data_IF_270554250750
#
_entry.id   IF_270554250750
#
_cell.length_a   1.000
_cell.length_b   1.000
_cell.length_c   1.000
_cell.angle_alpha   90.00
_cell.angle_beta   90.00
_cell.angle_gamma   90.00
#
_symmetry.space_group_name_H-M   'P 1'
#
loop_
_entity.id
_entity.type
_entity.pdbx_description
1 polymer ?
#
# COMPACT_ATOMS: atom_id res chain seq x y z
N UNK A 1 -66.13 45.04 58.70
CA UNK A 1 -66.01 43.33 58.09
C UNK A 1 -65.12 43.31 57.26
N UNK A 2 -63.88 42.45 57.74
CA UNK A 2 -63.08 41.91 56.91
C UNK A 2 -61.92 42.69 56.35
N UNK A 3 -60.92 42.43 57.04
CA UNK A 3 -59.27 42.40 55.93
C UNK A 3 -59.23 41.81 55.24
N UNK A 4 -58.89 42.14 54.50
CA UNK A 4 -57.48 41.01 53.20
C UNK A 4 -56.73 42.07 52.73
N UNK A 5 -55.05 41.73 53.32
CA UNK A 5 -53.94 41.51 52.97
C UNK A 5 -53.57 40.56 51.49
N UNK A 6 -52.22 40.67 51.36
CA UNK A 6 -51.99 39.88 50.31
C UNK A 6 -51.86 40.41 48.84
N UNK A 7 -50.60 40.16 48.31
CA UNK A 7 -48.68 39.63 48.37
C UNK A 7 -48.00 39.65 47.16
N UNK A 8 -46.83 40.08 47.76
CA UNK A 8 -45.96 39.66 47.15
C UNK A 8 -45.79 39.35 45.98
N UNK A 9 -43.85 40.34 45.57
CA UNK A 9 -42.56 39.90 45.61
C UNK A 9 -42.99 38.31 44.84
N UNK A 10 -42.23 38.69 43.06
CA UNK A 10 -41.59 37.66 42.62
C UNK A 10 -41.27 38.22 41.28
N UNK A 11 -40.01 39.38 41.36
CA UNK A 11 -39.56 39.75 41.01
C UNK A 11 -37.97 39.03 40.62
N UNK A 12 -37.22 38.60 40.68
CA UNK A 12 -36.40 38.13 40.14
C UNK A 12 -35.61 36.40 40.58
N UNK A 13 -35.87 35.83 39.75
CA UNK A 13 -35.37 34.63 38.73
C UNK A 13 -35.59 34.26 37.59
N UNK A 14 -35.34 35.01 37.11
CA UNK A 14 -35.30 35.13 35.10
C UNK A 14 -34.34 35.53 34.74
N UNK A 15 -32.85 35.51 34.92
CA UNK A 15 -31.82 36.00 34.43
C UNK A 15 -30.40 35.32 35.02
N UNK A 16 -31.04 34.43 34.99
CA UNK A 16 -29.50 32.97 35.19
C UNK A 16 -29.77 31.91 34.66
N UNK A 17 -30.52 31.77 34.32
CA UNK A 17 -30.61 30.16 32.61
C UNK A 17 -30.40 30.32 31.27
N UNK A 18 -30.27 32.17 31.36
CA UNK A 18 -29.65 32.46 29.82
C UNK A 18 -28.29 32.79 29.64
N UNK A 19 -27.52 32.29 30.28
CA UNK A 19 -25.97 32.20 30.36
C UNK A 19 -25.31 31.33 30.46
N UNK A 20 -26.10 29.98 30.46
CA UNK A 20 -25.49 28.86 30.53
C UNK A 20 -25.85 27.88 29.20
N UNK A 21 -26.23 28.65 28.41
CA UNK A 21 -26.36 27.67 26.82
C UNK A 21 -25.91 28.48 26.05
N UNK A 22 -24.54 28.87 26.29
CA UNK A 22 -23.67 30.06 25.06
C UNK A 22 -22.14 29.67 24.82
N UNK A 23 -22.03 27.73 25.57
CA UNK A 23 -20.68 26.93 25.52
C UNK A 23 -20.71 25.86 25.17
N UNK A 24 -21.57 25.53 24.10
CA UNK A 24 -21.37 24.65 22.84
C UNK A 24 -21.04 25.09 21.68
N UNK A 25 -19.70 25.58 22.21
CA UNK A 25 -18.82 26.02 20.83
C UNK A 25 -19.06 24.47 19.96
N UNK A 26 -19.30 24.69 18.42
CA UNK A 26 -19.25 23.71 17.44
C UNK A 26 -18.29 23.65 17.79
N UNK A 27 -17.67 22.28 17.84
CA UNK A 27 -16.21 22.25 17.61
C UNK A 27 -16.08 22.30 16.20
N UNK A 28 -14.89 23.12 16.27
CA UNK A 28 -14.02 23.84 14.65
C UNK A 28 -14.05 21.98 13.74
N UNK A 29 -14.84 22.04 12.91
CA UNK A 29 -14.58 20.40 12.21
C UNK A 29 -13.50 20.81 11.46
N UNK A 30 -12.97 19.81 11.88
CA UNK A 30 -11.14 19.86 11.07
C UNK A 30 -11.87 19.08 10.05
N UNK A 31 -11.51 19.32 8.32
CA UNK A 31 -11.67 19.44 7.14
C UNK A 31 -10.55 18.72 6.67
N UNK A 32 -11.17 16.88 6.73
CA UNK A 32 -10.20 16.60 5.63
C UNK A 32 -9.35 17.20 3.86
N UNK A 33 -8.24 17.81 4.22
CA UNK A 33 -8.27 18.42 2.82
C UNK A 33 -7.07 17.26 2.02
N UNK A 34 -6.94 16.15 2.72
CA UNK A 34 -6.58 15.14 1.69
C UNK A 34 -7.31 15.11 0.53
N UNK A 35 -6.53 14.99 -1.07
CA UNK A 35 -7.73 14.93 -2.19
C UNK A 35 -6.51 13.52 -2.80
N UNK A 36 -7.47 12.70 -3.24
CA UNK A 36 -6.38 12.07 -4.06
C UNK A 36 -6.75 11.21 -5.83
N UNK A 37 -6.44 11.26 -6.55
CA UNK A 37 -6.52 11.39 -8.19
C UNK A 37 -5.38 10.04 -8.33
N UNK A 38 -6.40 8.80 -8.97
CA UNK A 38 -5.39 7.47 -9.36
C UNK A 38 -5.36 8.35 -10.99
N UNK A 39 -3.83 7.76 -11.60
CA UNK A 39 -3.42 7.78 -12.81
C UNK A 39 -2.81 6.70 -13.48
N UNK A 40 -3.21 6.70 -14.47
CA UNK A 40 -2.76 5.29 -14.84
C UNK A 40 -2.37 5.39 -16.74
N UNK A 41 -1.35 4.93 -17.66
CA UNK A 41 -1.14 5.03 -18.79
C UNK A 41 -2.17 3.91 -19.47
N UNK A 42 -2.67 3.20 -19.27
CA UNK A 42 -3.04 2.11 -19.37
C UNK A 42 -1.85 0.67 -19.17
N UNK A 43 -2.37 -0.27 -20.34
CA UNK A 43 -1.24 -1.73 -19.86
C UNK A 43 -0.75 -1.49 -21.46
N UNK A 44 0.66 -1.90 -20.21
CA UNK A 44 1.79 -2.41 -21.65
C UNK A 44 2.39 -4.10 -22.04
N UNK A 45 2.28 -3.96 -23.22
CA UNK A 45 2.51 -5.84 -23.11
C UNK A 45 3.50 -6.01 -23.13
N UNK A 46 4.13 -7.20 -22.79
CA UNK A 46 5.15 -7.93 -22.23
C UNK A 46 5.69 -8.59 -20.86
N UNK A 47 6.82 -9.06 -21.20
CA UNK A 47 7.67 -9.65 -21.69
C UNK A 47 7.33 -10.05 -22.60
N UNK A 48 8.03 -10.94 -23.61
CA UNK A 48 7.53 -11.83 -24.54
C UNK A 48 9.08 -12.60 -24.54
N UNK A 49 9.92 -12.91 -23.48
CA UNK A 49 10.94 -13.77 -23.42
C UNK A 49 10.97 -14.28 -21.62
N UNK A 50 11.40 -15.51 -21.53
CA UNK A 50 11.34 -16.18 -20.57
C UNK A 50 12.57 -15.15 -19.97
N UNK A 51 12.71 -15.14 -18.07
CA UNK A 51 13.64 -14.82 -17.45
C UNK A 51 13.61 -13.02 -17.73
N UNK A 52 12.78 -12.19 -17.94
CA UNK A 52 12.94 -10.78 -18.30
C UNK A 52 11.78 -9.94 -17.92
N UNK A 53 11.80 -8.66 -18.39
CA UNK A 53 10.69 -8.01 -17.04
C UNK A 53 10.23 -6.41 -18.25
N UNK A 54 8.86 -6.17 -17.77
CA UNK A 54 8.94 -4.65 -18.49
C UNK A 54 8.95 -4.16 -17.60
N UNK A 55 9.57 -2.61 -17.81
CA UNK A 55 8.86 -1.21 -16.74
C UNK A 55 7.85 -0.62 -17.84
N UNK A 56 7.14 -0.12 -16.85
CA UNK A 56 6.49 1.04 -17.59
C UNK A 56 5.92 1.92 -16.32
N UNK A 57 5.36 3.01 -16.82
CA UNK A 57 5.30 4.07 -15.28
C UNK A 57 4.01 5.00 -15.60
N UNK A 58 3.23 5.44 -14.49
CA UNK A 58 2.10 6.33 -14.00
C UNK A 58 2.52 7.24 -13.67
N UNK A 59 2.30 8.63 -14.09
CA UNK A 59 2.57 10.07 -13.68
C UNK A 59 1.62 10.84 -12.90
N UNK A 60 1.91 11.51 -12.08
CA UNK A 60 1.01 12.52 -11.58
C UNK A 60 1.14 13.76 -12.51
N UNK A 61 0.00 14.08 -13.02
CA UNK A 61 0.02 15.72 -13.47
C UNK A 61 -0.01 16.72 -12.44
N UNK A 62 -0.32 16.26 -11.13
CA UNK A 62 -0.67 17.20 -10.46
C UNK A 62 -1.11 16.61 -8.74
N UNK A 63 -0.40 16.97 -7.72
CA UNK A 63 0.02 16.76 -6.78
C UNK A 63 1.71 15.46 -6.57
N UNK A 64 1.78 15.16 -5.69
CA UNK A 64 2.86 14.00 -5.25
C UNK A 64 2.22 12.38 -5.02
N UNK A 65 3.36 11.81 -5.82
CA UNK A 65 3.25 10.20 -5.57
C UNK A 65 3.06 9.99 -3.87
N UNK A 66 2.53 9.43 -3.45
CA UNK A 66 1.39 8.66 -2.24
C UNK A 66 2.02 7.39 -2.27
N UNK A 67 1.88 6.58 -3.08
CA UNK A 67 1.78 5.09 -3.50
C UNK A 67 1.49 4.51 -4.93
N UNK A 68 1.24 3.77 -5.15
CA UNK A 68 0.95 2.85 -6.29
C UNK A 68 1.08 1.64 -6.60
N UNK A 69 0.67 1.45 -7.96
CA UNK A 69 0.43 0.15 -7.70
C UNK A 69 0.34 -0.74 -9.55
N UNK A 70 0.69 -2.00 -9.62
CA UNK A 70 -0.03 -2.93 -10.70
C UNK A 70 -0.98 -3.33 -10.66
N UNK A 71 -1.30 -3.80 -12.10
CA UNK A 71 -2.49 -4.60 -12.83
C UNK A 71 -1.67 -5.93 -14.19
N UNK A 72 -1.60 -6.99 -13.30
CA UNK A 72 -0.99 -7.29 -14.88
C UNK A 72 -2.82 -8.70 -14.91
N UNK A 73 -2.58 -8.14 -16.67
CA UNK A 73 -3.28 -9.52 -17.68
C UNK A 73 -2.24 -10.41 -17.89
N UNK A 74 -2.21 -11.49 -17.11
CA UNK A 74 -1.29 -12.81 -17.10
C UNK A 74 -1.66 -13.95 -18.32
N UNK A 75 -2.77 -13.63 -18.96
CA UNK A 75 -3.36 -14.60 -19.68
C UNK A 75 -3.94 -16.52 -19.28
N UNK A 76 -3.56 -17.29 -20.07
CA UNK A 76 -4.35 -18.47 -19.59
C UNK A 76 -3.70 -19.72 -19.47
N UNK A 77 -4.42 -20.63 -18.68
CA UNK A 77 -3.36 -22.35 -18.50
C UNK A 77 -2.00 -21.73 -18.57
N UNK A 78 -1.37 -22.85 -18.14
CA UNK A 78 0.12 -22.70 -18.53
C UNK A 78 0.97 -21.75 -18.00
N UNK A 79 0.45 -21.03 -18.90
CA UNK A 79 1.74 -20.27 -19.58
C UNK A 79 1.39 -18.85 -19.31
N UNK A 80 0.56 -18.80 -17.82
CA UNK A 80 -0.13 -17.57 -16.78
C UNK A 80 0.86 -17.95 -15.67
N UNK A 81 1.70 -18.72 -15.06
CA UNK A 81 2.35 -19.77 -14.23
C UNK A 81 3.90 -18.81 -14.16
N UNK A 82 4.39 -18.40 -15.39
CA UNK A 82 5.60 -17.49 -15.35
C UNK A 82 4.98 -15.64 -14.93
N UNK A 83 4.29 -15.43 -15.52
CA UNK A 83 4.16 -14.02 -15.28
C UNK A 83 3.69 -13.63 -13.96
N UNK A 84 4.54 -12.64 -13.43
CA UNK A 84 4.77 -11.97 -12.27
C UNK A 84 4.99 -10.75 -12.15
N UNK A 85 4.68 -9.80 -10.50
CA UNK A 85 4.77 -8.47 -10.75
C UNK A 85 6.64 -8.83 -10.46
N UNK A 86 7.41 -7.98 -10.39
CA UNK A 86 8.65 -7.74 -10.31
C UNK A 86 9.37 -6.66 -9.40
N UNK A 87 8.32 -5.60 -9.63
CA UNK A 87 8.36 -4.24 -8.45
C UNK A 87 7.37 -3.72 -8.89
N UNK A 88 6.81 -2.41 -8.02
CA UNK A 88 6.32 -1.44 -7.73
C UNK A 88 6.91 -0.06 -6.55
N UNK A 89 7.22 0.56 -7.27
CA UNK A 89 7.93 1.30 -6.99
C UNK A 89 8.07 3.20 -7.17
N UNK A 90 8.05 4.13 -6.41
CA UNK A 90 8.43 5.54 -7.08
C UNK A 90 9.53 5.62 -7.83
N UNK A 91 9.58 6.86 -8.83
CA UNK A 91 10.85 7.29 -9.43
C UNK A 91 10.80 8.69 -9.69
N UNK A 92 12.02 9.06 -10.09
CA UNK A 92 12.57 10.46 -10.40
C UNK A 92 12.16 10.97 -12.03
N UNK A 93 11.54 9.88 -12.39
CA UNK A 93 11.38 10.72 -14.08
C UNK A 93 10.62 9.52 -14.54
N UNK A 94 10.29 8.54 -14.13
CA UNK A 94 9.39 7.49 -14.48
C UNK A 94 10.17 6.15 -15.27
N UNK A 95 11.25 6.28 -15.39
CA UNK A 95 12.53 4.99 -15.61
C UNK A 95 13.41 5.40 -15.11
N UNK A 96 13.98 6.45 -13.86
CA UNK A 96 14.86 5.31 -13.41
C UNK A 96 15.02 4.98 -11.69
N UNK A 97 15.01 3.57 -11.28
CA UNK A 97 14.66 3.34 -10.73
C UNK A 97 15.45 3.35 -8.94
N UNK A 98 15.18 3.25 -7.84
CA UNK A 98 16.24 3.41 -6.99
C UNK A 98 16.79 2.39 -6.31
N UNK A 99 17.83 1.69 -6.71
CA UNK A 99 18.65 0.44 -6.62
C UNK A 99 19.82 0.53 -5.82
N UNK A 100 20.28 2.03 -5.48
CA UNK A 100 21.50 2.66 -5.05
C UNK A 100 21.46 2.32 -3.61
N UNK A 101 22.26 3.64 -3.15
CA UNK A 101 22.75 3.71 -1.68
C UNK A 101 21.15 3.94 -0.49
N UNK A 102 20.93 2.92 0.53
CA UNK A 102 19.30 3.03 1.20
C UNK A 102 19.85 4.50 2.13
N UNK A 103 18.60 4.68 2.41
CA UNK A 103 18.37 5.91 3.40
C UNK A 103 17.07 6.90 2.51
N UNK A 104 17.40 8.17 2.23
CA UNK A 104 16.49 9.09 1.71
C UNK A 104 17.15 9.23 0.29
N UNK A 105 15.98 8.84 -0.86
CA UNK A 105 16.40 8.43 -2.02
C UNK A 105 15.78 9.51 -2.74
N UNK A 106 14.53 10.00 -2.92
CA UNK A 106 13.81 10.79 -3.60
C UNK A 106 13.14 12.04 -2.77
N UNK A 107 12.86 12.92 -3.56
CA UNK A 107 11.92 13.82 -2.66
C UNK A 107 11.04 14.36 -3.50
N UNK A 108 9.49 14.66 -3.13
CA UNK A 108 8.89 15.11 -4.35
C UNK A 108 8.18 14.76 -5.96
N UNK A 109 8.92 13.50 -5.61
CA UNK A 109 8.53 12.62 -6.94
C UNK A 109 6.81 12.68 -7.39
N UNK A 110 6.98 12.58 -8.51
CA UNK A 110 5.59 12.86 -9.43
C UNK A 110 5.53 11.18 -10.55
N UNK A 111 6.24 10.58 -10.31
CA UNK A 111 6.38 9.33 -11.18
C UNK A 111 6.47 8.04 -10.38
N UNK A 112 5.89 6.93 -10.46
CA UNK A 112 5.52 5.47 -10.64
C UNK A 112 6.12 4.03 -11.28
N UNK A 113 6.68 3.33 -10.75
CA UNK A 113 7.16 2.28 -11.92
C UNK A 113 5.95 1.34 -11.06
N UNK A 114 5.79 0.35 -12.65
CA UNK A 114 5.19 -1.13 -12.42
C UNK A 114 5.97 -1.94 -13.21
N UNK A 115 6.39 -3.07 -12.54
CA UNK A 115 7.47 -3.90 -13.29
C UNK A 115 6.79 -4.97 -13.42
N UNK A 116 6.65 -5.72 -14.29
CA UNK A 116 6.18 -7.13 -15.29
C UNK A 116 7.09 -7.91 -14.90
N UNK A 117 7.24 -9.04 -14.77
CA UNK A 117 8.25 -9.52 -15.34
C UNK A 117 7.72 -11.20 -15.59
N UNK A 118 8.42 -12.07 -16.35
CA UNK A 118 8.19 -13.09 -16.85
C UNK A 118 9.40 -13.86 -16.58
N UNK A 119 9.11 -15.18 -15.96
CA UNK A 119 10.11 -16.45 -15.44
C UNK A 119 10.19 -17.79 -16.52
N UNK A 120 10.00 -18.46 -16.40
CA UNK A 120 10.06 -19.93 -16.80
C UNK A 120 8.77 -20.08 -18.35
N UNK A 121 8.05 -19.08 -18.13
CA UNK A 121 6.75 -19.45 -18.83
C UNK A 121 6.56 -17.85 -19.45
N UNK A 122 6.12 -17.52 -20.56
CA UNK A 122 5.54 -16.57 -21.16
C UNK A 122 3.88 -16.41 -21.71
N UNK A 123 3.18 -15.52 -22.00
CA UNK A 123 2.28 -16.01 -22.42
C UNK A 123 2.12 -14.03 -23.56
N UNK A 124 1.31 -13.91 -24.78
CA UNK A 124 1.37 -13.26 -25.35
C UNK A 124 0.27 -12.46 -25.48
N UNK A 125 -0.75 -12.46 -24.51
CA UNK A 125 -1.57 -12.04 -23.50
C UNK A 125 -1.31 -10.80 -22.48
N UNK A 126 0.18 -11.25 -21.75
CA UNK A 126 0.87 -10.73 -20.58
C UNK A 126 1.30 -8.72 -21.07
N UNK A 127 0.34 -8.26 -19.68
CA UNK A 127 0.49 -6.94 -19.94
C UNK A 127 0.45 -6.58 -18.44
N UNK A 128 1.19 -5.34 -17.94
CA UNK A 128 1.24 -4.71 -17.36
C UNK A 128 0.74 -3.10 -17.07
N UNK A 129 -0.46 -3.06 -16.03
CA UNK A 129 -0.84 -1.78 -16.19
C UNK A 129 -0.50 -0.86 -14.77
N UNK A 130 0.67 0.33 -14.75
CA UNK A 130 0.86 0.76 -13.54
C UNK A 130 0.01 1.61 -13.21
N UNK A 131 -0.45 2.33 -11.97
CA UNK A 131 -0.99 3.09 -11.49
C UNK A 131 -0.20 4.10 -10.11
N UNK A 132 -0.85 5.08 -10.12
CA UNK A 132 0.05 6.34 -9.36
C UNK A 132 -0.93 6.60 -8.51
N UNK A 133 -1.08 6.93 -6.95
CA UNK A 133 -2.00 7.32 -6.48
C UNK A 133 -1.21 8.60 -6.27
N UNK A 134 -1.81 10.25 -6.71
CA UNK A 134 -1.70 11.50 -7.00
C UNK A 134 -2.10 11.91 -5.70
N UNK A 135 -1.50 12.38 -4.50
CA UNK A 135 -1.85 13.00 -3.35
C UNK A 135 -1.83 14.33 -3.24
N UNK A 136 -2.99 15.17 -2.96
CA UNK A 136 -2.56 16.56 -2.32
C UNK A 136 -3.05 16.59 -1.06
N UNK A 137 -2.47 18.03 -0.56
CA UNK A 137 -2.96 18.04 0.88
C UNK A 137 -2.73 19.28 1.06
N UNK A 138 -3.17 20.38 1.94
CA UNK A 138 -3.04 21.65 2.50
C UNK A 138 -1.95 21.64 3.59
N UNK A 139 -2.00 20.23 4.24
CA UNK A 139 -1.21 20.35 5.37
C UNK A 139 0.61 19.33 5.09
N UNK A 140 0.05 18.17 4.58
CA UNK A 140 1.29 17.27 3.26
C UNK A 140 1.42 18.13 2.25
N UNK A 141 2.85 19.38 2.02
CA UNK A 141 2.46 19.63 0.63
C UNK A 141 4.49 18.95 0.20
N UNK A 142 4.90 18.56 1.24
CA UNK A 142 6.12 17.74 0.05
C UNK A 142 5.94 16.16 0.96
N UNK A 143 6.59 15.50 0.37
CA UNK A 143 7.31 13.86 0.50
C UNK A 143 8.50 13.51 0.35
N UNK A 144 9.18 12.32 0.81
CA UNK A 144 10.36 11.67 0.67
C UNK A 144 10.74 10.28 0.88
N UNK A 145 10.86 9.96 -0.07
CA UNK A 145 11.21 8.53 -0.59
C UNK A 145 12.58 7.92 0.51
N UNK A 146 12.31 7.02 1.57
CA UNK A 146 13.33 5.97 1.81
C UNK A 146 13.26 4.82 1.49
N UNK A 147 14.90 4.18 0.93
CA UNK A 147 14.73 2.74 0.34
C UNK A 147 15.38 2.08 1.19
N UNK A 148 15.21 1.07 1.77
CA UNK A 148 16.56 -0.23 2.42
C UNK A 148 16.35 -1.36 1.32
N UNK A 149 17.44 -2.25 1.55
CA UNK A 149 17.43 -3.15 0.72
C UNK A 149 18.75 -4.00 1.68
N UNK A 150 18.31 -5.24 1.01
CA UNK A 150 19.38 -6.73 1.35
C UNK A 150 19.49 -7.59 -0.07
N UNK A 151 20.70 -7.89 0.03
CA UNK A 151 21.36 -9.31 -0.33
C UNK A 151 20.13 -10.48 -0.13
N UNK A 152 19.86 -10.87 -1.22
CA UNK A 152 18.72 -12.13 -1.27
C UNK A 152 17.62 -12.32 -1.51
N UNK A 153 16.81 -12.87 -1.44
CA UNK A 153 16.82 -14.52 -1.29
C UNK A 153 17.94 -15.14 -2.27
N UNK A 154 18.75 -15.84 -1.88
CA UNK A 154 19.87 -16.56 -3.28
C UNK A 154 19.38 -18.37 -2.69
N UNK A 155 18.66 -18.47 -1.64
CA UNK A 155 18.13 -19.91 -1.73
C UNK A 155 16.41 -20.07 -1.97
N UNK A 156 15.97 -21.24 -2.50
CA UNK A 156 14.56 -21.53 -3.24
C UNK A 156 13.78 -21.33 -1.41
N UNK A 157 12.46 -20.99 -1.87
CA UNK A 157 11.82 -20.87 -0.89
C UNK A 157 12.03 -20.20 0.64
N UNK A 158 12.95 -19.65 0.43
CA UNK A 158 13.32 -18.40 1.76
C UNK A 158 12.56 -16.71 1.38
N UNK A 159 11.64 -16.85 1.80
CA UNK A 159 11.85 -15.43 1.74
C UNK A 159 12.88 -14.71 2.45
N UNK A 160 13.15 -13.06 2.59
CA UNK A 160 14.00 -12.47 2.73
C UNK A 160 13.28 -11.09 2.88
N UNK A 161 12.71 -10.42 4.23
CA UNK A 161 12.16 -9.25 4.28
C UNK A 161 13.41 -8.16 4.77
N UNK A 162 12.94 -7.12 4.13
CA UNK A 162 13.44 -5.78 4.00
C UNK A 162 12.43 -4.55 5.07
N UNK A 163 12.73 -3.81 5.57
CA UNK A 163 12.03 -2.55 6.04
C UNK A 163 12.65 -1.52 5.71
N UNK A 164 12.05 -0.51 5.11
CA UNK A 164 12.35 0.80 5.11
C UNK A 164 11.50 1.53 5.77
N UNK A 165 11.80 2.90 6.89
CA UNK A 165 11.23 3.34 7.87
C UNK A 165 11.39 4.91 7.73
N UNK A 166 10.67 5.42 7.91
CA UNK A 166 10.45 7.01 8.17
C UNK A 166 10.88 7.93 8.82
N UNK A 167 11.55 8.90 8.29
CA UNK A 167 12.35 9.53 9.51
C UNK A 167 11.30 10.16 10.78
N UNK A 168 11.80 10.19 11.69
CA UNK A 168 11.04 10.58 12.87
C UNK A 168 10.66 12.01 12.67
N UNK A 169 9.29 12.21 13.36
CA UNK A 169 8.24 12.98 12.96
C UNK A 169 7.77 13.51 11.60
N UNK A 170 7.81 12.30 10.98
CA UNK A 170 6.96 11.73 9.54
C UNK A 170 6.04 11.02 9.36
N UNK A 171 4.94 11.19 8.38
CA UNK A 171 3.95 9.99 8.34
C UNK A 171 4.34 9.51 7.13
N UNK A 172 4.15 8.06 7.57
CA UNK A 172 3.88 7.02 6.44
C UNK A 172 2.70 7.39 5.18
N UNK A 173 2.69 7.56 4.33
CA UNK A 173 1.69 7.56 3.31
C UNK A 173 1.66 6.42 2.39
N UNK A 174 2.57 5.77 2.17
CA UNK A 174 2.29 4.31 1.25
C UNK A 174 4.01 3.81 1.26
N UNK A 175 4.14 3.02 0.18
CA UNK A 175 5.43 1.64 -0.08
C UNK A 175 5.18 1.43 -1.47
N UNK A 176 6.52 0.61 -1.66
CA UNK A 176 6.83 -0.28 -2.78
C UNK A 176 7.78 -1.15 -2.64
N UNK A 177 8.01 -2.26 -3.10
CA UNK A 177 8.81 -3.40 -3.40
C UNK A 177 9.14 -3.67 -4.46
N UNK A 178 11.03 -4.13 -4.68
CA UNK A 178 11.57 -4.78 -6.31
C UNK A 178 12.52 -5.67 -5.69
N UNK A 179 12.42 -6.55 -6.59
CA UNK A 179 13.56 -7.32 -6.51
C UNK A 179 13.97 -7.14 -7.57
N UNK A 180 15.55 -7.54 -7.72
CA UNK A 180 16.66 -7.44 -8.79
C UNK A 180 17.49 -8.49 -9.09
N UNK A 181 18.06 -9.50 -9.76
CA UNK A 181 17.69 -8.82 -11.62
C UNK A 181 16.71 -10.09 -12.39
N UNK A 182 15.97 -9.54 -12.94
CA UNK A 182 14.92 -10.19 -13.70
C UNK A 182 15.93 -11.42 -14.46
N UNK A 183 16.51 -11.53 -14.40
CA UNK A 183 17.71 -12.54 -15.08
C UNK A 183 17.25 -13.79 -14.50
N UNK A 184 17.23 -13.59 -13.65
CA UNK A 184 16.77 -14.92 -11.99
C UNK A 184 15.14 -14.87 -12.17
N UNK A 185 14.67 -15.01 -12.98
CA UNK A 185 13.28 -14.96 -13.11
C UNK A 185 11.92 -15.61 -12.75
N UNK A 186 12.65 -16.52 -11.67
CA UNK A 186 11.63 -17.11 -10.20
C UNK A 186 12.21 -16.38 -9.40
N UNK A 187 12.80 -14.91 -9.27
CA UNK A 187 12.79 -13.81 -7.79
C UNK A 187 12.12 -12.90 -8.76
N UNK A 188 11.06 -12.57 -7.22
CA UNK A 188 10.17 -11.69 -7.17
C UNK A 188 9.81 -11.05 -5.77
N UNK A 189 8.84 -10.06 -5.46
CA UNK A 189 8.46 -9.20 -4.70
C UNK A 189 7.23 -10.49 -4.11
N UNK A 190 7.04 -10.75 -2.79
CA UNK A 190 5.90 -11.87 -2.80
C UNK A 190 5.13 -11.47 -1.76
N UNK A 191 5.35 -10.04 -1.13
CA UNK A 191 5.22 -8.99 0.02
C UNK A 191 5.38 -7.63 -0.49
N UNK A 192 4.24 -6.51 -0.28
CA UNK A 192 5.18 -5.42 0.04
C UNK A 192 3.83 -4.49 0.91
N UNK A 193 4.05 -4.08 2.16
CA UNK A 193 2.89 -4.05 3.11
C UNK A 193 3.56 -2.85 4.67
N UNK A 194 2.45 -2.17 4.79
CA UNK A 194 2.83 -1.32 5.59
C UNK A 194 3.25 -1.98 7.09
N UNK A 195 3.62 -1.29 7.87
CA UNK A 195 4.27 -1.49 9.27
C UNK A 195 4.81 -0.91 10.30
N UNK A 196 5.64 -1.08 11.57
CA UNK A 196 6.49 -0.24 12.76
C UNK A 196 7.43 -0.84 12.36
N UNK A 197 8.22 0.32 13.04
CA UNK A 197 9.44 0.28 13.39
C UNK A 197 9.30 -0.12 15.07
N UNK A 198 8.87 -1.12 15.76
CA UNK A 198 8.58 -1.12 17.04
C UNK A 198 8.67 -2.39 17.56
N UNK A 199 9.04 -3.26 18.64
CA UNK A 199 8.50 -4.29 19.41
C UNK A 199 7.40 -5.15 19.50
N UNK A 200 6.68 -4.63 18.95
CA UNK A 200 5.46 -4.97 19.28
C UNK A 200 5.35 -5.58 17.46
N UNK A 201 5.74 -5.62 16.84
CA UNK A 201 5.58 -5.60 15.06
C UNK A 201 6.73 -6.53 14.74
N UNK A 202 8.09 -6.72 15.87
CA UNK A 202 9.57 -7.26 15.13
C UNK A 202 10.58 -6.27 14.70
N UNK A 203 10.04 -5.19 14.79
CA UNK A 203 11.12 -4.65 13.62
C UNK A 203 10.72 -4.42 12.46
N UNK A 204 9.27 -4.87 11.83
CA UNK A 204 8.88 -4.92 10.82
C UNK A 204 8.63 -5.97 9.76
N UNK A 205 8.51 -7.09 10.82
CA UNK A 205 8.92 -8.52 10.08
C UNK A 205 6.68 -8.81 10.51
N UNK A 206 5.98 -7.81 11.13
CA UNK A 206 4.79 -8.33 11.18
C UNK A 206 4.30 -6.93 10.63
N UNK A 207 3.42 -7.43 9.34
CA UNK A 207 2.28 -6.36 9.02
C UNK A 207 1.37 -6.16 9.79
N UNK A 208 0.97 -4.27 9.81
CA UNK A 208 0.28 -3.89 10.53
C UNK A 208 -1.62 -4.16 10.57
N UNK A 209 -1.80 -4.37 11.10
CA UNK A 209 -3.43 -5.35 11.73
C UNK A 209 -4.88 -3.79 11.07
N UNK A 210 -5.65 -4.65 10.87
CA UNK A 210 -6.77 -3.66 10.70
C UNK A 210 -7.19 -2.63 12.03
N UNK A 211 -6.99 -1.28 11.42
CA UNK A 211 -7.70 -0.07 12.69
C UNK A 211 -6.13 -0.06 13.04
N UNK A 212 -5.25 -0.38 12.72
CA UNK A 212 -3.86 0.43 13.56
C UNK A 212 -4.33 1.71 12.29
N UNK A 213 -3.09 2.39 13.49
CA UNK A 213 -3.22 3.67 12.82
C UNK A 213 -1.54 4.22 12.88
N UNK A 214 -1.01 4.94 11.82
CA UNK A 214 0.56 6.10 12.03
C UNK A 214 1.49 5.12 11.82
N UNK A 215 1.42 3.84 11.12
CA UNK A 215 2.38 3.16 10.59
C UNK A 215 3.65 4.05 10.88
N UNK A 216 4.61 3.44 10.79
CA UNK A 216 6.02 4.36 10.10
C UNK A 216 7.28 3.57 9.54
N UNK A 217 6.80 2.32 8.68
CA UNK A 217 7.43 1.74 8.23
C UNK A 217 7.14 0.75 7.00
N UNK A 218 7.67 -0.04 5.79
CA UNK A 218 7.31 -0.09 5.00
C UNK A 218 8.10 -1.32 4.84
N UNK A 219 7.61 -2.22 4.30
CA UNK A 219 7.92 -3.90 4.61
C UNK A 219 8.09 -4.31 3.26
N UNK A 220 9.22 -5.40 2.40
CA UNK A 220 9.13 -6.21 1.31
C UNK A 220 9.66 -6.91 1.38
N UNK A 221 8.71 -8.27 0.70
CA UNK A 221 9.12 -9.71 1.10
C UNK A 221 9.51 -10.24 -0.46
N UNK A 222 10.95 -10.35 -0.71
CA UNK A 222 11.51 -11.29 -1.93
C UNK A 222 11.46 -12.80 -2.00
N UNK A 223 11.02 -13.25 -2.76
CA UNK A 223 11.38 -15.10 -2.93
C UNK A 223 11.84 -15.42 -3.91
N UNK A 224 12.96 -16.43 -3.70
CA UNK A 224 13.63 -16.61 -4.80
C UNK A 224 12.87 -18.30 -5.33
N UNK A 225 12.36 -18.60 -6.12
CA UNK A 225 11.23 -19.58 -6.77
C UNK A 225 12.23 -21.33 -7.31
N UNK A 226 13.48 -21.02 -6.92
CA UNK A 226 14.23 -21.58 -7.72
C UNK A 226 15.51 -21.49 -8.47
N UNK A 227 15.46 -20.60 -8.72
CA UNK A 227 16.52 -19.62 -9.91
C UNK A 227 17.73 -19.80 -9.34
N UNK A 228 18.88 -20.25 -9.92
CA UNK A 228 20.33 -19.84 -9.92
C UNK A 228 20.33 -18.31 -9.69
N UNK A 229 20.81 -17.76 -8.59
CA UNK A 229 21.60 -16.07 -8.66
C UNK A 229 22.17 -15.93 -7.11
N UNK A 230 23.54 -15.63 -7.16
CA UNK A 230 24.28 -14.83 -6.06
C UNK A 230 24.38 -13.41 -5.78
N UNK A 231 23.35 -12.72 -6.47
CA UNK A 231 23.59 -11.26 -6.92
C UNK A 231 21.80 -10.73 -6.30
N UNK A 232 21.35 -11.73 -6.12
CA UNK A 232 19.85 -11.54 -5.81
C UNK A 232 19.54 -9.76 -4.55
N UNK A 233 18.21 -9.16 -4.95
CA UNK A 233 18.58 -7.95 -4.36
C UNK A 233 16.63 -7.59 -3.72
N UNK A 234 16.33 -8.10 -2.84
CA UNK A 234 15.01 -7.41 -2.28
C UNK A 234 14.81 -5.72 -1.66
N UNK A 235 14.60 -4.77 -2.06
CA UNK A 235 14.65 -3.56 -2.01
C UNK A 235 12.89 -3.09 -1.34
N UNK A 236 12.69 -2.34 -0.27
CA UNK A 236 11.97 -1.44 0.32
C UNK A 236 11.98 -0.15 0.32
N UNK A 237 10.55 0.48 0.02
CA UNK A 237 10.14 2.21 0.06
C UNK A 237 8.71 2.47 0.35
N UNK A 238 9.10 2.83 1.39
CA UNK A 238 8.62 4.30 2.46
C UNK A 238 8.25 5.39 1.93
N UNK A 239 7.19 5.82 1.32
CA UNK A 239 6.71 6.97 0.36
C UNK A 239 6.29 8.10 2.61
N UNK A 240 7.30 8.68 2.48
CA UNK A 240 6.60 9.51 4.11
C UNK A 240 6.21 11.03 4.04
N UNK A 241 6.04 11.76 4.50
CA UNK A 241 5.73 13.59 4.41
C UNK A 241 6.89 14.03 4.70
N UNK A 242 7.11 14.82 3.82
CA UNK A 242 8.52 16.14 3.94
C UNK A 242 8.56 16.53 5.41
N UNK A 243 9.63 16.56 5.55
CA UNK A 243 10.47 17.46 6.70
C UNK A 243 9.79 18.19 7.26
N UNK A 244 10.13 18.85 8.61
CA UNK A 244 9.31 20.29 8.96
C UNK A 244 8.38 20.21 9.05
N UNK A 245 7.27 19.92 8.76
CA UNK A 245 5.94 19.61 8.64
C UNK A 245 5.18 19.08 9.71
N UNK A 246 4.06 19.69 10.10
CA UNK A 246 3.81 19.92 11.86
C UNK A 246 2.59 18.38 11.02
N UNK A 247 2.88 17.06 11.22
CA UNK A 247 2.06 16.21 11.19
C UNK A 247 1.15 15.77 12.18
N UNK A 248 1.34 16.51 13.66
CA UNK A 248 0.32 16.09 14.73
C UNK A 248 -1.16 15.78 14.63
N UNK A 249 -2.02 16.31 13.54
CA UNK A 249 -3.27 15.87 13.42
C UNK A 249 -3.77 15.32 12.28
N UNK A 250 -2.44 14.75 11.70
CA UNK A 250 -2.24 13.58 10.50
C UNK A 250 -2.68 12.06 11.26
N UNK A 251 -3.56 11.49 10.21
CA UNK A 251 -3.80 9.66 10.94
C UNK A 251 -3.89 9.26 9.63
N UNK A 252 -2.97 8.55 9.44
CA UNK A 252 -2.73 7.24 8.40
C UNK A 252 -3.34 5.84 8.73
N UNK A 253 -4.73 5.73 8.66
CA UNK A 253 -5.47 4.29 9.14
C UNK A 253 -5.47 3.25 8.19
N UNK A 254 -4.68 1.43 8.90
CA UNK A 254 -5.06 0.95 7.78
C UNK A 254 -6.12 -0.11 8.40
N UNK A 255 -6.11 -0.46 7.01
CA UNK A 255 -7.30 -1.80 6.80
C UNK A 255 -6.64 -2.79 6.14
N UNK A 256 -7.26 -3.85 7.17
CA UNK A 256 -6.33 -5.26 6.00
C UNK A 256 -7.29 -6.13 6.58
N UNK A 257 -7.27 -7.12 4.88
CA UNK A 257 -8.22 -8.22 5.11
C UNK A 257 -7.05 -9.49 4.30
N UNK A 258 -7.50 -10.69 4.74
CA UNK A 258 -7.37 -12.18 4.41
C UNK A 258 -7.93 -13.07 4.25
N UNK A 259 -7.82 -13.84 3.09
CA UNK A 259 -8.56 -14.75 2.44
C UNK A 259 -7.38 -15.38 2.41
N UNK A 260 -8.16 -17.43 2.61
CA UNK A 260 -7.25 -18.44 2.21
C UNK A 260 -7.33 -18.56 0.69
N UNK A 261 -6.00 -19.01 0.26
CA UNK A 261 -5.90 -19.45 -1.10
C UNK A 261 -5.32 -18.64 -1.26
N UNK A 262 -4.56 -19.09 -3.38
CA UNK A 262 -5.15 -19.83 -3.64
C UNK A 262 -4.03 -21.14 -3.33
N UNK A 263 -4.87 -22.14 -3.60
CA UNK A 263 -4.25 -23.58 -3.44
C UNK A 263 -3.73 -24.74 -4.34
N UNK A 264 -5.09 -24.41 -5.57
CA UNK A 264 -4.56 -25.10 -7.01
C UNK A 264 -3.67 -24.75 -7.74
N UNK A 265 -3.02 -24.99 -8.35
CA UNK A 265 -2.22 -24.69 -9.16
C UNK A 265 -2.83 -24.25 -10.05
N UNK A 266 -1.87 -23.37 -10.74
CA UNK A 266 -2.33 -22.12 -12.04
C UNK A 266 -4.14 -21.69 -11.74
N UNK A 267 -4.08 -21.21 -10.38
CA UNK A 267 -5.42 -20.84 -10.28
C UNK A 267 -4.95 -19.29 -9.29
N UNK A 268 -5.80 -18.13 -9.37
CA UNK A 268 -5.43 -16.86 -9.03
C UNK A 268 -6.57 -16.92 -7.61
N UNK A 269 -6.40 -15.62 -7.03
CA UNK A 269 -7.63 -15.48 -5.93
C UNK A 269 -7.59 -13.83 -5.96
N UNK A 270 -8.13 -12.65 -5.18
CA UNK A 270 -8.35 -11.50 -5.51
C UNK A 270 -8.73 -11.32 -3.67
N UNK A 271 -8.29 -10.28 -3.29
CA UNK A 271 -9.13 -9.49 -2.12
C UNK A 271 -9.11 -8.16 -2.32
N UNK A 272 -10.09 -7.95 -1.49
CA UNK A 272 -10.35 -6.10 -1.38
C UNK A 272 -10.50 -5.64 -0.43
N UNK A 273 -9.64 -4.60 0.15
CA UNK A 273 -10.24 -3.59 1.42
C UNK A 273 -10.04 -2.26 1.28
N UNK A 274 -11.42 -1.87 1.67
CA UNK A 274 -11.17 0.23 1.53
C UNK A 274 -11.63 0.49 2.47
N UNK A 275 -10.85 1.84 2.51
CA UNK A 275 -10.89 2.67 3.75
C UNK A 275 -12.19 3.55 4.19
N UNK A 276 -13.76 2.65 3.71
CA UNK A 276 -14.73 3.34 4.45
C UNK A 276 -14.96 4.83 4.65
N UNK A 277 -15.30 5.23 5.72
CA UNK A 277 -15.08 6.57 6.47
C UNK A 277 -14.20 7.10 6.93
N UNK A 278 -12.78 6.59 7.19
CA UNK A 278 -11.96 6.57 7.93
C UNK A 278 -10.42 7.73 6.75
N UNK A 279 -11.02 7.96 6.09
CA UNK A 279 -9.91 9.12 5.35
C UNK A 279 -10.46 8.72 3.39
N UNK A 280 -9.22 9.52 2.53
CA UNK A 280 -8.86 9.29 1.44
C UNK A 280 -7.89 8.49 1.06
N UNK A 281 -8.13 7.22 0.53
CA UNK A 281 -7.07 6.06 -0.02
C UNK A 281 -5.63 6.60 -0.43
N UNK A 282 -4.55 6.70 0.00
CA UNK A 282 -3.55 6.85 -0.07
C UNK A 282 -2.36 6.04 -0.48
N UNK A 283 -2.30 5.04 -0.42
CA UNK A 283 -1.54 3.76 -0.77
C UNK A 283 -2.25 2.63 0.11
N UNK A 284 -1.80 0.92 -0.78
CA UNK A 284 -1.98 -0.19 -0.14
C UNK A 284 -0.97 -0.63 -0.17
N UNK A 285 -1.44 -2.32 -0.23
CA UNK A 285 -0.23 -2.86 -0.31
C UNK A 285 -1.06 -4.70 -0.15
N UNK A 286 -0.09 -5.47 -0.60
CA UNK A 286 -0.67 -7.10 -0.90
C UNK A 286 0.69 -7.94 -0.67
N UNK A 287 -0.27 -9.21 -0.13
CA UNK A 287 0.99 -10.47 0.02
C UNK A 287 0.38 -11.51 -0.31
N UNK A 288 0.78 -12.81 -0.64
CA UNK A 288 0.86 -14.21 -0.63
C UNK A 288 2.04 -14.87 0.24
N UNK A 289 1.00 -14.76 1.09
CA UNK A 289 1.78 -15.49 2.61
C UNK A 289 0.94 -17.28 3.06
N UNK A 290 2.13 -17.78 4.15
CA UNK A 290 1.72 -18.43 4.61
C UNK A 290 0.48 -18.50 6.00
N UNK A 291 0.37 -17.14 5.77
CA UNK A 291 -1.27 -16.39 6.86
C UNK A 291 -0.97 -15.70 7.76
N UNK A 292 -1.33 -14.97 8.78
CA UNK A 292 -1.35 -14.42 9.95
C UNK A 292 -0.45 -13.42 10.56
N UNK A 293 -0.14 -12.80 9.18
CA UNK A 293 1.03 -11.65 9.12
C UNK A 293 1.05 -10.74 9.84
N UNK A 294 -0.03 -10.07 10.30
CA UNK A 294 -0.35 -9.69 11.63
C UNK A 294 0.22 -9.96 12.94
N UNK A 295 0.45 -11.02 13.28
CA UNK A 295 0.31 -11.75 14.79
C UNK A 295 1.70 -12.37 14.46
N UNK A 296 1.99 -12.97 13.38
CA UNK A 296 3.84 -13.61 13.38
C UNK A 296 4.41 -13.06 12.12
N UNK A 297 5.39 -13.44 12.08
CA UNK A 297 6.43 -13.23 11.23
C UNK A 297 5.86 -13.20 10.02
N UNK A 298 6.12 -12.89 9.09
CA UNK A 298 5.94 -13.14 7.50
C UNK A 298 6.59 -14.38 7.05
N UNK A 299 5.59 -15.17 6.50
CA UNK A 299 5.80 -16.67 6.48
C UNK A 299 6.01 -16.69 5.06
N UNK A 300 6.50 -17.61 4.42
CA UNK A 300 6.63 -18.11 2.38
C UNK A 300 5.47 -18.83 2.54
N UNK A 301 4.23 -18.67 1.30
CA UNK A 301 3.42 -19.32 0.92
C UNK A 301 3.94 -21.02 0.55
N UNK A 302 3.10 -22.02 0.65
CA UNK A 302 2.98 -23.19 0.38
C UNK A 302 4.11 -23.64 -0.72
N UNK A 303 4.10 -22.86 -1.64
CA UNK A 303 4.80 -23.21 -2.99
C UNK A 303 5.62 -21.79 -3.36
N UNK A 304 6.92 -22.34 -4.00
CA UNK A 304 7.92 -21.18 -4.61
C UNK A 304 7.39 -20.84 -5.88
N UNK A 305 6.54 -21.16 -5.82
CA UNK A 305 5.97 -20.94 -7.29
C UNK A 305 4.66 -19.27 -7.29
N UNK A 306 4.18 -19.27 -6.18
CA UNK A 306 3.16 -18.56 -5.57
C UNK A 306 4.00 -16.88 -5.77
N UNK A 307 3.07 -16.28 -5.82
CA UNK A 307 3.10 -14.67 -6.40
C UNK A 307 2.33 -13.87 -6.75
N UNK A 308 2.37 -12.48 -6.48
CA UNK A 308 1.83 -11.61 -7.10
C UNK A 308 1.51 -11.04 -8.26
N UNK A 309 0.33 -10.97 -8.43
CA UNK A 309 -0.16 -10.92 -10.32
C UNK A 309 -0.80 -9.01 -10.12
N UNK A 310 -0.70 -8.85 -8.94
CA UNK A 310 -1.77 -7.31 -8.24
C UNK A 310 -1.86 -6.75 -7.19
N UNK A 311 -1.21 -5.58 -7.44
CA UNK A 311 -1.45 -5.08 -5.74
C UNK A 311 -2.00 -3.24 -6.15
N UNK A 312 -3.28 -3.18 -6.36
CA UNK A 312 -3.46 -1.71 -7.13
C UNK A 312 -4.71 -1.27 -6.52
N UNK A 313 -4.98 -0.24 -6.88
CA UNK A 313 -6.29 0.46 -6.56
C UNK A 313 -7.59 0.91 -7.02
N UNK A 314 -8.76 0.06 -6.64
CA UNK A 314 -9.58 -0.62 -7.00
C UNK A 314 -11.11 0.13 -6.51
N UNK A 315 -12.41 -0.51 -7.28
CA UNK A 315 -13.73 -0.26 -6.42
C UNK A 315 -13.84 -1.65 -5.47
N UNK A 316 -15.50 -1.51 -4.90
CA UNK A 316 -15.60 -2.83 -3.75
C UNK A 316 -15.33 -3.55 -4.34
N UNK A 317 -15.97 -3.76 -5.84
CA UNK A 317 -15.46 -5.65 -6.32
C UNK A 317 -14.30 -5.91 -6.52
N UNK A 318 -13.11 -5.10 -6.49
CA UNK A 318 -11.85 -5.12 -6.86
C UNK A 318 -11.42 -5.61 -8.50
N UNK A 319 -12.60 -4.45 -9.19
CA UNK A 319 -11.95 -4.07 -10.58
C UNK A 319 -10.92 -2.81 -10.55
N UNK A 320 -10.08 -2.65 -11.06
CA UNK A 320 -8.96 -1.42 -11.06
C UNK A 320 -9.81 -0.24 -11.61
N UNK A 321 -9.36 0.73 -10.66
CA UNK A 321 -10.04 2.12 -11.15
C UNK A 321 -9.38 2.49 -12.61
N UNK A 322 -10.22 3.02 -13.09
CA UNK A 322 -9.96 4.00 -14.20
C UNK A 322 -8.90 5.36 -14.24
N UNK A 323 -8.20 5.58 -14.94
CA UNK A 323 -7.23 6.91 -15.52
C UNK A 323 -7.85 8.12 -14.95
N UNK A 324 -7.74 8.67 -14.10
CA UNK A 324 -8.51 10.15 -13.60
C UNK A 324 -9.14 9.88 -12.34
N UNK A 325 -9.40 8.74 -11.99
CA UNK A 325 -10.22 8.54 -11.04
C UNK A 325 -10.19 9.19 -9.66
N UNK A 326 -10.89 10.11 -8.78
CA UNK A 326 -11.07 11.33 -7.71
C UNK A 326 -11.72 10.19 -6.52
N UNK A 327 -12.50 9.43 -6.86
CA UNK A 327 -12.87 8.55 -5.75
C UNK A 327 -12.51 6.97 -5.73
N UNK A 328 -11.06 6.98 -5.74
CA UNK A 328 -10.49 5.29 -5.42
C UNK A 328 -10.65 5.44 -3.89
N UNK A 329 -11.59 4.22 -3.27
CA UNK A 329 -11.76 4.31 -1.66
C UNK A 329 -10.98 2.71 -1.40
N UNK A 330 -10.57 1.75 -2.26
CA UNK A 330 -10.25 -0.02 -2.20
C UNK A 330 -8.76 0.13 -2.88
N UNK A 331 -8.45 -0.91 -2.07
CA UNK A 331 -7.15 -1.75 -2.98
C UNK A 331 -7.32 -2.88 -2.84
N UNK A 332 -6.39 -4.10 -3.91
CA UNK A 332 -7.36 -5.03 -4.27
C UNK A 332 -5.53 -5.53 -4.80
N UNK A 333 -5.55 -7.16 -3.76
CA UNK A 333 -4.30 -7.77 -4.36
C UNK A 333 -4.87 -8.98 -5.14
N UNK A 334 -4.37 -9.61 -5.76
CA UNK A 334 -4.23 -10.38 -6.71
C UNK A 334 -2.79 -11.16 -6.73
N UNK A 335 -3.23 -12.73 -6.11
CA UNK A 335 -2.10 -13.48 -6.07
C UNK A 335 -2.25 -14.92 -6.92
N UNK A 336 -1.27 -15.37 -7.14
CA UNK A 336 -1.11 -16.42 -8.09
C UNK A 336 -0.74 -17.70 -7.73
N UNK A 337 -0.87 -19.14 -7.81
CA UNK A 337 -0.05 -20.38 -7.20
C UNK A 337 1.12 -20.95 -8.34
N UNK A 338 0.99 -20.37 -9.37
CA UNK A 338 2.04 -20.56 -10.63
C UNK A 338 1.75 -22.68 -10.91
N UNK A 339 2.78 -23.01 -11.39
CA UNK A 339 3.04 -24.31 -11.72
C UNK A 339 2.54 -25.27 -10.78
N UNK A 340 2.49 -25.29 -9.53
CA UNK A 340 1.93 -26.17 -8.68
C UNK A 340 1.23 -25.55 -7.70
N UNK A 341 0.81 -27.10 -6.42
CA UNK A 341 -0.22 -26.80 -5.66
C UNK A 341 0.17 -25.99 -4.53
N UNK A 342 -0.41 -25.49 -3.59
CA UNK A 342 -0.07 -24.54 -2.56
C UNK A 342 -0.56 -24.50 -1.23
N UNK A 343 -0.96 -25.55 -0.57
CA UNK A 343 -1.25 -25.54 1.03
C UNK A 343 -0.81 -24.96 1.73
N UNK A 344 -1.94 -24.47 2.40
CA UNK A 344 -1.65 -22.84 3.52
C UNK A 344 -1.10 -21.82 3.08
N UNK A 345 -1.47 -21.52 1.96
CA UNK A 345 -1.09 -20.35 1.37
C UNK A 345 -2.26 -18.88 1.73
N UNK A 346 -2.40 -17.93 1.28
CA UNK A 346 -3.52 -16.68 2.28
C UNK A 346 -3.04 -15.45 1.16
N UNK A 347 -4.01 -14.91 0.30
CA UNK A 347 -4.12 -13.63 -0.17
C UNK A 347 -4.47 -12.79 1.15
N UNK A 348 -3.22 -11.64 0.83
CA UNK A 348 -3.30 -10.29 1.74
C UNK A 348 -3.87 -9.26 1.33
N UNK A 349 -4.24 -7.99 1.58
CA UNK A 349 -4.23 -6.87 1.00
C UNK A 349 -4.14 -5.98 2.19
N UNK A 350 -3.93 -4.54 1.89
CA UNK A 350 -3.95 -3.27 2.87
C UNK A 350 -4.11 -2.22 2.33
N UNK A 351 -4.95 -1.30 2.39
CA UNK A 351 -5.43 0.56 2.09
C UNK A 351 -4.89 1.12 2.98
N UNK A 352 -4.26 2.35 3.01
CA UNK A 352 -3.90 2.91 3.86
C UNK A 352 -5.10 4.29 3.76
N UNK A 353 -5.06 4.90 4.49
CA UNK A 353 -6.51 5.70 4.91
C UNK A 353 -5.93 7.15 5.49
N UNK A 354 -5.65 8.44 4.90
CA UNK A 354 -5.00 9.00 5.31
C UNK A 354 -6.50 10.20 5.59
N UNK A 355 -6.11 10.95 6.74
CA UNK A 355 -6.92 11.82 7.04
C UNK A 355 -5.98 13.39 7.87
N UNK A 356 -6.00 14.23 7.06
CA UNK A 356 -5.41 15.43 7.85
C UNK A 356 -5.38 16.36 8.62
N UNK A 357 -6.79 16.37 9.05
CA UNK A 357 -7.31 17.34 10.18
C UNK A 357 -7.27 18.76 10.29
N UNK A 358 -7.02 19.13 9.35
CA UNK A 358 -6.79 20.88 8.97
C UNK A 358 -8.17 21.14 9.02
#
# INVERSE_FOLDING_TARGET
>A
MKIKFLSRLLAGKALVIGALLALAVPGVAYANTVSVTVKTPGATLGPASTFSEISTHADCSSGLVSGGGIDQAIGTGMSSNGNHVNGTEPSSDGSTEYTGTTGVVGTDNTHWLGIGGSGGAVNSSFSSTPYAVCFTSNLINHTQIVMNKAAGPTSASTPLAVTATCPANTVLLGGGARTTPASVGSLKPIASFPTFNNAAHDNGLKAAADGETNPDSWTAEGLNGGGSGTTNETYAYAICSGSGINVSGVTVKVHYSEVSGPTSATTGQGVTVGCGTDGNLVSGGAAVSGGSVTTTDFTAPGSQGDHLNGSFPSDNSGNPVSDGTTSAAYWTAYTHTGGTSSPNTYSDVWALCANDGV
#
